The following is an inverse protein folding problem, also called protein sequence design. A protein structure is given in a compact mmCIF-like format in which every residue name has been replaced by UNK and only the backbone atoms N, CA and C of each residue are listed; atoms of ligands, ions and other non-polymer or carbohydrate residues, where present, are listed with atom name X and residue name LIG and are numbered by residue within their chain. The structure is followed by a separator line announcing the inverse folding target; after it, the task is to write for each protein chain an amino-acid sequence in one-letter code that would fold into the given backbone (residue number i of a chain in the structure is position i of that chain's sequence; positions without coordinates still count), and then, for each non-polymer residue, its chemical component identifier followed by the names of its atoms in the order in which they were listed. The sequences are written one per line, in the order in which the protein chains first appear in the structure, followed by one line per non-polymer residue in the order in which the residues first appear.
data_IF_323851976945
#
_entry.id   IF_323851976945
#
_cell.length_a   1.000
_cell.length_b   1.000
_cell.length_c   1.000
_cell.angle_alpha   90.00
_cell.angle_beta   90.00
_cell.angle_gamma   90.00
#
_symmetry.space_group_name_H-M   'P 1'
#
loop_
_entity.id
_entity.type
_entity.pdbx_description
1 polymer ?
#
# COMPACT_ATOMS: atom_id res chain seq x y z
N UNK A 1 15.12 6.81 -12.02
CA UNK A 1 14.02 6.27 -11.09
C UNK A 1 12.66 6.10 -11.96
N UNK A 2 12.38 5.07 -11.64
CA UNK A 2 10.61 4.42 -12.38
C UNK A 2 9.49 5.15 -11.42
N UNK A 3 8.59 5.26 -12.09
CA UNK A 3 6.94 5.50 -11.38
C UNK A 3 6.70 4.68 -10.91
N UNK A 4 5.65 4.57 -9.73
CA UNK A 4 5.68 3.29 -9.31
C UNK A 4 3.91 3.25 -10.04
N UNK A 5 3.79 1.82 -9.60
CA UNK A 5 3.00 0.91 -10.09
C UNK A 5 1.34 1.28 -9.17
N UNK A 6 0.32 2.03 -9.82
CA UNK A 6 -0.73 2.18 -9.64
C UNK A 6 -1.75 0.95 -8.66
N UNK A 7 -2.07 0.38 -7.75
CA UNK A 7 -3.20 0.01 -7.58
C UNK A 7 -4.57 0.57 -7.46
N UNK A 8 -5.41 -0.54 -7.95
CA UNK A 8 -6.89 0.04 -7.93
C UNK A 8 -7.34 0.05 -6.69
N UNK A 9 -8.00 0.81 -6.46
CA UNK A 9 -8.26 1.18 -4.93
C UNK A 9 -9.27 0.25 -4.55
N UNK A 10 -10.29 0.13 -5.35
CA UNK A 10 -11.09 -1.62 -5.05
C UNK A 10 -10.07 -2.48 -4.28
N UNK A 11 -9.17 -3.12 -5.06
CA UNK A 11 -8.15 -3.96 -4.52
C UNK A 11 -8.26 -4.25 -3.26
N UNK A 12 -8.64 -5.37 -3.00
CA UNK A 12 -8.51 -6.21 -1.22
C UNK A 12 -7.29 -6.04 -0.73
N UNK A 13 -7.64 -5.25 0.93
CA UNK A 13 -6.20 -5.44 1.37
C UNK A 13 -6.77 -6.53 3.22
N UNK A 14 -5.93 -6.59 3.80
CA UNK A 14 -5.75 -7.17 5.00
C UNK A 14 -5.42 -6.62 5.89
N UNK A 15 -5.68 -6.54 7.07
CA UNK A 15 -4.79 -5.89 8.26
C UNK A 15 -6.02 -6.61 9.99
N UNK A 16 -4.71 -6.72 10.63
CA UNK A 16 -5.18 -7.06 11.90
C UNK A 16 -5.46 -6.13 12.79
N UNK A 17 -7.07 -6.20 13.08
CA UNK A 17 -7.49 -4.98 13.68
C UNK A 17 -7.27 -5.39 15.17
N UNK A 18 -7.09 -6.26 15.69
CA UNK A 18 -6.59 -6.30 17.00
C UNK A 18 -4.71 -6.21 17.75
N UNK A 19 -4.77 -5.45 17.06
CA UNK A 19 -3.54 -4.84 17.08
C UNK A 19 -2.27 -4.24 15.60
N UNK A 20 -2.17 -4.94 15.10
CA UNK A 20 -1.23 -5.17 13.74
C UNK A 20 -0.85 -3.64 13.23
N UNK A 21 -0.04 -3.08 12.97
CA UNK A 21 0.37 -1.71 11.90
C UNK A 21 0.99 -1.68 10.49
N UNK A 22 0.80 -3.04 9.88
CA UNK A 22 0.76 -3.30 8.08
C UNK A 22 -0.30 -3.44 7.95
N UNK A 23 -0.74 -3.71 6.49
CA UNK A 23 -1.67 -4.32 6.06
C UNK A 23 -1.06 -5.12 4.82
N UNK A 24 -1.73 -6.20 4.37
CA UNK A 24 -1.07 -7.09 3.45
C UNK A 24 -1.79 -7.74 2.47
N UNK A 25 -1.41 -8.70 1.58
CA UNK A 25 -2.26 -8.47 0.46
C UNK A 25 -3.12 -9.98 0.54
N UNK A 26 -3.27 -10.63 1.34
CA UNK A 26 -3.04 -12.12 1.95
C UNK A 26 -3.90 -11.71 3.29
N UNK A 27 -5.26 -12.94 3.56
CA UNK A 27 -5.68 -12.90 4.54
C UNK A 27 -5.21 -13.28 5.66
N UNK A 28 -3.93 -14.65 5.33
CA UNK A 28 -3.12 -15.25 6.12
C UNK A 28 -1.88 -15.32 5.64
N UNK A 29 -1.43 -14.14 5.77
CA UNK A 29 0.34 -13.77 5.90
C UNK A 29 0.84 -14.51 6.89
N UNK A 30 2.05 -14.86 6.19
CA UNK A 30 2.91 -15.75 7.11
C UNK A 30 3.32 -15.06 8.22
N UNK A 31 3.84 -13.47 8.09
CA UNK A 31 4.52 -12.62 9.09
C UNK A 31 3.91 -12.30 10.30
N UNK A 32 2.23 -12.81 9.92
CA UNK A 32 0.72 -12.50 11.10
C UNK A 32 1.26 -14.08 11.85
N UNK A 33 0.86 -13.70 13.53
CA UNK A 33 0.72 -14.91 14.37
C UNK A 33 -0.23 -15.76 14.49
N UNK A 34 -0.40 -16.84 14.20
CA UNK A 34 -1.80 -17.64 13.38
C UNK A 34 -2.78 -17.16 14.32
N UNK A 35 -3.05 -17.05 15.69
CA UNK A 35 -3.58 -16.51 16.69
C UNK A 35 -4.78 -15.08 16.12
N UNK A 36 -4.30 -13.72 15.18
CA UNK A 36 -5.09 -12.85 14.88
C UNK A 36 -5.50 -13.65 13.39
N UNK A 37 -5.38 -14.61 12.82
CA UNK A 37 -5.88 -15.10 11.24
C UNK A 37 -7.31 -15.38 11.15
N UNK A 38 -7.94 -15.48 10.79
CA UNK A 38 -7.65 -14.54 9.53
C UNK A 38 -7.97 -13.12 9.13
N UNK A 39 -7.38 -12.28 9.02
CA UNK A 39 -6.61 -10.53 8.63
C UNK A 39 -8.35 -9.92 8.38
N UNK A 40 -8.74 -9.02 9.05
CA UNK A 40 -10.21 -8.31 8.24
C UNK A 40 -9.62 -7.70 7.17
N UNK A 41 -10.87 -7.89 6.35
CA UNK A 41 -10.62 -7.22 4.89
C UNK A 41 -10.74 -5.97 4.79
N UNK A 42 -10.20 -4.99 3.95
CA UNK A 42 -10.37 -3.43 3.51
C UNK A 42 -10.26 -3.16 2.01
N UNK A 43 -9.94 -2.35 1.49
CA UNK A 43 -9.85 -1.80 -0.17
C UNK A 43 -8.41 -1.39 0.10
N UNK A 44 -7.74 -1.12 -0.86
CA UNK A 44 -6.52 -0.39 -1.15
C UNK A 44 -6.90 1.12 -0.91
N UNK A 45 -7.72 1.74 -1.71
CA UNK A 45 -8.77 3.21 -1.15
C UNK A 45 -8.93 3.13 0.27
N UNK A 46 -9.13 2.69 0.85
CA UNK A 46 -9.40 3.08 2.68
C UNK A 46 -8.29 3.06 3.19
N UNK A 47 -7.19 2.71 2.47
CA UNK A 47 -5.67 3.22 3.54
C UNK A 47 -5.49 4.66 3.45
N UNK A 48 -6.47 5.18 2.47
CA UNK A 48 -6.41 6.99 2.54
C UNK A 48 -7.08 7.55 3.73
N UNK A 49 -7.88 7.08 4.25
CA UNK A 49 -8.83 7.21 5.64
C UNK A 49 -8.32 6.53 7.36
N UNK A 50 -9.09 7.52 7.99
CA UNK A 50 -8.51 7.03 9.23
C UNK A 50 -9.31 6.09 9.65
N UNK A 51 -8.85 5.06 10.44
CA UNK A 51 -7.72 4.37 10.83
C UNK A 51 -6.89 4.03 9.85
N UNK A 52 -7.27 3.59 8.85
CA UNK A 52 -6.03 2.47 7.86
C UNK A 52 -4.88 3.46 7.36
N UNK A 53 -5.16 5.02 7.30
CA UNK A 53 -3.75 5.60 7.16
C UNK A 53 -3.05 5.63 7.98
N UNK A 54 -2.95 4.91 9.05
CA UNK A 54 -0.99 4.77 9.47
C UNK A 54 -0.87 3.38 9.82
N UNK A 55 -1.94 2.50 8.92
CA UNK A 55 -0.67 1.41 8.52
C UNK A 55 0.18 1.26 7.38
N UNK A 56 1.53 0.29 7.37
CA UNK A 56 2.49 0.41 6.44
C UNK A 56 2.36 -0.89 5.40
N UNK A 57 2.38 -0.81 4.51
CA UNK A 57 2.75 -2.08 3.36
C UNK A 57 3.74 -3.31 4.06
N UNK A 58 3.13 -4.57 4.24
CA UNK A 58 3.97 -5.87 4.83
C UNK A 58 4.56 -5.95 3.46
N UNK A 59 6.21 -5.94 3.66
CA UNK A 59 7.12 -6.70 2.56
C UNK A 59 7.10 -8.22 2.34
N UNK A 60 6.88 -9.13 3.38
CA UNK A 60 6.40 -10.53 3.51
C UNK A 60 5.80 -10.60 2.43
N UNK A 61 4.68 -10.37 2.19
CA UNK A 61 3.23 -10.65 1.18
C UNK A 61 3.64 -9.64 -0.20
N UNK A 62 4.41 -9.20 -0.17
CA UNK A 62 4.62 -7.93 -1.28
C UNK A 62 3.41 -6.89 -1.61
N UNK A 63 3.03 -6.41 -0.12
CA UNK A 63 1.95 -5.09 -0.36
C UNK A 63 2.45 -3.93 -0.82
N UNK A 64 1.54 -3.29 -1.89
CA UNK A 64 2.34 -2.32 -2.60
C UNK A 64 2.44 -0.74 -2.01
N UNK A 65 2.74 -0.25 -2.07
CA UNK A 65 3.39 1.44 -1.21
C UNK A 65 1.65 1.77 -1.22
N UNK A 66 1.45 2.69 -0.11
CA UNK A 66 -0.05 3.33 0.36
C UNK A 66 -0.17 4.80 -0.95
N UNK A 67 -1.45 4.48 -1.00
CA UNK A 67 -1.90 5.40 -2.40
C UNK A 67 -1.50 6.81 -2.36
N UNK A 68 -0.84 7.49 -0.98
CA UNK A 68 -0.22 8.75 -1.14
C UNK A 68 1.21 8.54 -1.34
N UNK A 69 2.00 7.91 -0.96
CA UNK A 69 3.16 7.65 -1.33
C UNK A 69 3.05 7.03 -2.84
N UNK A 70 2.36 6.07 -3.46
CA UNK A 70 2.66 6.29 -4.79
C UNK A 70 2.66 7.67 -5.70
N UNK A 71 1.47 8.52 -5.58
CA UNK A 71 1.15 9.47 -6.04
C UNK A 71 2.54 11.01 -5.73
N UNK A 72 2.96 10.75 -4.93
CA UNK A 72 4.23 11.86 -4.54
C UNK A 72 5.46 11.53 -4.90
N UNK A 73 5.81 10.04 -5.11
CA UNK A 73 6.69 9.65 -6.02
C UNK A 73 6.69 9.86 -7.35
N UNK A 74 5.57 9.40 -8.20
CA UNK A 74 4.95 9.48 -9.17
C UNK A 74 5.13 11.15 -9.57
N UNK A 75 4.45 12.25 -9.15
CA UNK A 75 4.59 13.72 -9.11
C UNK A 75 6.18 13.75 -9.22
N UNK A 76 6.81 13.65 -8.40
CA UNK A 76 8.58 14.04 -8.09
C UNK A 76 8.60 13.43 -9.45
N UNK A 77 8.46 11.98 -9.82
CA UNK A 77 9.31 11.51 -11.52
C UNK A 77 8.92 12.48 -12.48
N UNK A 78 6.98 13.09 -12.62
CA UNK A 78 6.81 13.11 -13.80
C UNK A 78 7.80 15.25 -14.00
N UNK A 79 7.59 15.81 -12.58
CA UNK A 79 8.54 17.15 -12.53
C UNK A 79 10.13 16.98 -13.22
N UNK A 80 10.67 15.81 -12.58
CA UNK A 80 12.06 15.53 -13.08
C UNK A 80 12.23 15.44 -14.58
N UNK A 81 11.31 14.69 -15.03
CA UNK A 81 11.24 14.58 -16.90
C UNK A 81 10.80 15.86 -17.20
N UNK A 82 9.86 16.80 -16.78
CA UNK A 82 9.82 18.11 -17.30
C UNK A 82 10.78 18.64 -17.37
N UNK A 83 11.33 18.85 -16.29
CA UNK A 83 13.10 19.39 -16.24
C UNK A 83 14.03 19.36 -17.28
N UNK A 84 14.19 17.88 -17.33
CA UNK A 84 15.09 17.51 -18.41
C UNK A 84 14.58 17.23 -19.57
N UNK A 85 13.42 17.38 -19.81
CA UNK A 85 12.65 17.52 -21.48
C UNK A 85 12.78 16.22 -21.52
N UNK A 86 12.73 15.29 -20.55
CA UNK A 86 12.36 13.91 -21.40
C UNK A 86 10.81 13.55 -21.10
N UNK A 87 10.53 12.66 -22.18
CA UNK A 87 8.87 12.43 -21.90
C UNK A 87 8.92 11.17 -21.45
N UNK A 88 8.14 10.43 -20.58
CA UNK A 88 7.88 9.28 -20.13
C UNK A 88 7.42 8.49 -21.24
#
# INVERSE_FOLDING_TARGET
GRKLRETDPATPMYYNKDGGKKYHTTARCASVKSRYLPLSAITYGDLSSYPYNQLSPCTTCGAPERPEVVAAWNSVIDEAYDELGLTP
#
